data_IF_731594025765
#
_entry.id   IF_731594025765
#
_cell.length_a   1.000
_cell.length_b   1.000
_cell.length_c   1.000
_cell.angle_alpha   90.00
_cell.angle_beta   90.00
_cell.angle_gamma   90.00
#
_symmetry.space_group_name_H-M   'P 1'
#
loop_
_entity.id
_entity.type
_entity.pdbx_description
1 polymer ?
#
# COMPACT_ATOMS: atom_id res chain seq x y z
N UNK A 1 -3.40 21.22 -7.80
CA UNK A 1 -2.22 21.18 -8.63
C UNK A 1 -1.09 20.23 -7.96
N UNK A 2 -0.63 19.46 -8.29
CA UNK A 2 -0.12 18.47 -7.44
C UNK A 2 1.63 18.70 -7.36
N UNK A 3 1.30 19.14 -5.80
CA UNK A 3 2.48 19.70 -5.39
C UNK A 3 2.56 18.90 -3.98
N UNK A 4 3.58 18.94 -3.23
CA UNK A 4 4.08 17.81 -2.08
C UNK A 4 3.34 18.10 -1.09
N UNK A 5 2.39 19.02 -0.80
CA UNK A 5 1.34 19.01 0.06
C UNK A 5 0.13 18.11 -0.14
N UNK A 6 -0.35 18.98 -1.12
CA UNK A 6 -1.56 18.22 -2.21
C UNK A 6 -1.40 16.57 -1.97
N UNK A 7 -0.24 16.05 -1.90
CA UNK A 7 0.39 14.91 -2.61
C UNK A 7 0.16 14.36 -0.95
N UNK A 8 0.78 14.21 0.03
CA UNK A 8 0.24 13.79 1.49
C UNK A 8 -0.82 14.11 1.98
N UNK A 9 -1.71 15.17 1.55
CA UNK A 9 -2.98 15.04 1.91
C UNK A 9 -4.07 14.11 0.89
N UNK A 10 -3.62 13.68 -0.11
CA UNK A 10 -4.01 12.06 -0.81
C UNK A 10 -3.67 11.08 -0.38
N UNK A 11 -2.52 10.84 0.17
CA UNK A 11 -2.09 9.86 0.89
C UNK A 11 -2.62 9.40 2.61
N UNK A 12 -3.32 10.35 2.76
CA UNK A 12 -3.78 10.52 4.45
C UNK A 12 -5.19 10.18 3.94
N UNK A 13 -6.03 11.11 3.37
CA UNK A 13 -7.34 11.02 2.34
C UNK A 13 -7.51 9.19 2.16
N UNK A 14 -6.50 9.23 1.16
CA UNK A 14 -6.84 7.45 0.61
C UNK A 14 -6.57 6.44 2.08
N UNK A 15 -5.70 6.41 2.68
CA UNK A 15 -5.36 5.60 4.33
C UNK A 15 -6.74 5.79 5.24
N UNK A 16 -7.82 7.14 5.37
CA UNK A 16 -8.61 7.16 6.22
C UNK A 16 -9.72 6.57 5.00
N UNK A 17 -9.73 6.62 4.14
CA UNK A 17 -11.13 5.86 3.45
C UNK A 17 -10.85 4.24 3.44
N UNK A 18 -9.59 3.88 3.37
CA UNK A 18 -9.51 2.58 3.68
C UNK A 18 -9.83 1.79 4.97
N UNK A 19 -9.58 2.35 5.86
CA UNK A 19 -9.76 2.31 7.37
C UNK A 19 -10.89 2.47 7.90
N UNK A 20 -11.62 3.48 7.09
CA UNK A 20 -13.16 3.34 7.60
C UNK A 20 -13.79 2.07 7.11
N UNK A 21 -13.37 1.31 6.09
CA UNK A 21 -14.08 -0.43 6.04
C UNK A 21 -12.65 -1.52 7.18
N UNK A 22 -11.70 -1.33 7.10
CA UNK A 22 -10.64 -2.36 8.06
C UNK A 22 -11.41 -2.01 9.32
N UNK A 23 -12.22 -1.07 10.23
CA UNK A 23 -12.51 -0.86 11.10
C UNK A 23 -13.69 -1.46 11.35
N UNK A 24 -14.68 -1.83 10.28
CA UNK A 24 -15.80 -2.80 10.50
C UNK A 24 -15.52 -4.35 10.57
N UNK A 25 -14.12 -5.33 10.33
CA UNK A 25 -13.67 -6.29 10.06
C UNK A 25 -13.34 -6.82 11.78
N UNK A 26 -13.65 -7.80 12.27
CA UNK A 26 -13.02 -8.31 13.36
C UNK A 26 -12.03 -9.17 13.14
N UNK A 27 -10.89 -9.73 14.09
CA UNK A 27 -9.61 -10.86 13.79
C UNK A 27 -11.01 -12.22 13.21
N UNK A 28 -11.92 -12.73 13.29
CA UNK A 28 -11.90 -14.08 12.74
C UNK A 28 -12.61 -13.57 11.42
N UNK A 29 -13.28 -12.80 10.76
CA UNK A 29 -13.33 -12.08 9.49
C UNK A 29 -12.64 -11.94 8.31
N UNK A 30 -11.02 -10.92 9.30
CA UNK A 30 -9.54 -10.68 8.81
C UNK A 30 -9.33 -12.14 8.53
N UNK A 31 -9.54 -13.07 9.01
CA UNK A 31 -8.56 -14.30 8.28
C UNK A 31 -9.26 -15.32 8.01
N UNK A 32 -10.42 -14.93 7.27
CA UNK A 32 -10.57 -16.21 6.48
C UNK A 32 -10.55 -15.88 4.91
N UNK A 33 -9.96 -17.27 4.49
CA UNK A 33 -9.34 -17.33 3.28
C UNK A 33 -10.60 -17.55 2.04
N UNK A 34 -10.05 -16.77 1.29
CA UNK A 34 -10.79 -16.55 0.15
C UNK A 34 -11.58 -15.51 0.37
N UNK A 35 -11.61 -14.44 1.54
CA UNK A 35 -12.29 -12.90 1.77
C UNK A 35 -11.91 -12.47 0.38
N UNK A 36 -10.73 -12.39 -0.21
CA UNK A 36 -10.54 -11.32 -1.54
C UNK A 36 -10.05 -12.31 -2.25
N UNK A 37 -10.56 -12.75 -2.95
CA UNK A 37 -10.05 -13.47 -4.30
C UNK A 37 -9.83 -15.25 -3.41
N UNK A 38 -8.59 -15.35 -3.90
CA UNK A 38 -8.13 -16.59 -2.72
C UNK A 38 -7.53 -15.92 -1.68
N UNK A 39 -7.10 -15.20 -1.18
CA UNK A 39 -6.41 -14.58 0.36
C UNK A 39 -7.54 -14.12 1.41
N UNK A 40 -7.13 -14.21 2.16
CA UNK A 40 -7.56 -13.25 3.59
C UNK A 40 -7.45 -12.08 3.22
N UNK A 41 -7.92 -11.02 4.11
CA UNK A 41 -8.11 -9.62 4.56
C UNK A 41 -6.61 -9.56 5.19
N UNK A 42 -5.90 -10.38 6.01
CA UNK A 42 -5.13 -10.10 6.57
C UNK A 42 -3.49 -10.42 5.17
N UNK A 43 -3.99 -11.51 4.76
CA UNK A 43 -2.97 -11.51 3.78
C UNK A 43 -3.01 -10.37 2.17
N UNK A 44 -4.05 -9.87 2.25
CA UNK A 44 -4.32 -8.58 1.59
C UNK A 44 -3.67 -7.50 2.03
N UNK A 45 -3.60 -7.24 3.51
CA UNK A 45 -2.46 -5.99 3.87
C UNK A 45 -1.23 -6.86 4.31
N UNK A 46 -1.11 -7.91 4.37
CA UNK A 46 0.41 -8.34 3.99
C UNK A 46 1.08 -7.80 2.57
N UNK A 47 0.11 -7.98 1.64
CA UNK A 47 0.78 -7.67 0.19
C UNK A 47 0.90 -6.38 0.06
N UNK A 48 -0.34 -5.16 0.40
CA UNK A 48 -0.21 -4.11 0.54
C UNK A 48 1.52 -3.49 1.16
N UNK A 49 1.13 -3.93 2.24
CA UNK A 49 2.67 -3.92 3.09
C UNK A 49 4.00 -3.73 2.47
N UNK A 50 3.86 -5.27 1.99
CA UNK A 50 4.69 -5.30 1.05
C UNK A 50 5.75 -4.38 -0.25
N UNK A 51 4.80 -3.89 -0.82
CA UNK A 51 4.47 -2.82 -1.76
C UNK A 51 4.67 -1.49 -0.99
N UNK A 52 4.54 -1.05 0.01
CA UNK A 52 4.74 0.07 0.72
C UNK A 52 6.17 -0.18 1.47
N UNK A 53 7.00 -1.40 1.92
CA UNK A 53 8.03 -1.27 2.06
C UNK A 53 9.47 -1.25 0.64
N UNK A 54 8.73 -1.85 0.07
CA UNK A 54 9.49 -1.39 -1.40
C UNK A 54 9.80 -0.72 -2.36
N UNK A 55 8.56 0.11 -2.31
CA UNK A 55 8.35 1.71 -2.74
C UNK A 55 8.71 2.99 -2.14
N UNK A 56 8.83 2.45 -0.63
CA UNK A 56 9.73 3.06 0.81
C UNK A 56 11.10 3.41 0.18
N UNK A 57 11.32 2.01 0.21
CA UNK A 57 12.86 2.20 -0.77
C UNK A 57 13.23 2.75 -1.75
N UNK A 58 12.31 2.49 -2.69
CA UNK A 58 12.05 3.21 -4.12
C UNK A 58 12.70 4.82 -4.24
N UNK A 59 11.47 5.21 -3.10
CA UNK A 59 11.40 6.78 -2.95
C UNK A 59 12.94 6.98 -1.95
N UNK A 60 13.52 6.73 -1.19
CA UNK A 60 14.91 6.93 -0.39
C UNK A 60 15.87 7.15 -1.39
N UNK A 61 15.78 6.23 -2.53
CA UNK A 61 17.02 5.82 -3.89
C UNK A 61 17.01 7.00 -4.81
N UNK A 62 15.91 7.31 -4.55
CA UNK A 62 15.30 8.55 -5.73
C UNK A 62 15.75 9.83 -4.77
N UNK A 63 15.43 9.96 -3.67
CA UNK A 63 16.24 11.00 -2.88
C UNK A 63 17.66 10.96 -2.79
N UNK A 64 18.05 10.19 -2.64
CA UNK A 64 19.73 9.88 -3.03
C UNK A 64 20.12 10.03 -4.40
N UNK A 65 19.40 10.38 -5.66
CA UNK A 65 19.59 10.53 -6.76
C UNK A 65 20.04 9.83 -7.55
N UNK A 66 19.50 8.11 -6.73
CA UNK A 66 19.63 7.07 -7.49
C UNK A 66 18.29 6.41 -8.66
N UNK A 67 18.16 5.54 -9.47
CA UNK A 67 17.38 5.10 -9.92
C UNK A 67 16.33 4.54 -8.73
N UNK A 68 14.97 4.68 -8.76
CA UNK A 68 13.93 4.36 -7.92
C UNK A 68 14.14 2.90 -7.78
N UNK A 69 13.94 2.02 -9.52
CA UNK A 69 13.79 0.66 -9.16
C UNK A 69 15.36 0.56 -9.98
N UNK A 70 16.28 -0.57 -8.34
CA UNK A 70 17.35 -1.26 -9.09
C UNK A 70 17.65 -1.83 -10.38
N UNK A 71 18.74 -1.82 -11.49
CA UNK A 71 19.09 -2.63 -12.13
C UNK A 71 18.42 -4.11 -11.95
N UNK A 72 17.71 -4.44 -13.23
CA UNK A 72 17.25 -5.88 -13.16
C UNK A 72 15.96 -6.31 -12.13
N UNK A 73 15.49 -5.59 -11.41
CA UNK A 73 14.18 -5.76 -11.11
C UNK A 73 12.85 -4.91 -12.34
N UNK A 74 11.57 -4.99 -12.29
CA UNK A 74 10.73 -5.12 -13.19
C UNK A 74 9.81 -5.17 -11.89
N UNK A 75 9.09 -4.02 -12.47
CA UNK A 75 7.34 -3.83 -11.33
C UNK A 75 6.29 -3.99 -12.03
N UNK A 76 6.58 -3.99 -13.91
CA UNK A 76 5.52 -3.98 -14.49
C UNK A 76 4.71 -5.50 -14.39
N UNK A 77 5.35 -5.94 -14.02
CA UNK A 77 4.48 -7.08 -13.52
C UNK A 77 4.42 -7.75 -12.01
N UNK A 78 3.45 -6.99 -11.48
CA UNK A 78 2.87 -7.50 -9.63
C UNK A 78 3.10 -9.10 -9.49
N UNK A 79 2.53 -9.68 -10.33
CA UNK A 79 1.77 -11.07 -9.45
C UNK A 79 2.77 -11.78 -9.26
N UNK A 80 4.45 -11.20 -10.09
CA UNK A 80 5.11 -12.36 -9.61
C UNK A 80 5.96 -12.11 -8.34
N UNK A 81 5.21 -10.45 -7.20
CA UNK A 81 5.95 -10.06 -6.26
C UNK A 81 5.18 -10.42 -5.01
N UNK A 82 3.75 -10.17 -5.21
CA UNK A 82 3.08 -10.48 -4.42
C UNK A 82 2.92 -11.87 -3.50
N UNK A 83 2.57 -13.22 -4.33
CA UNK A 83 2.80 -13.78 -3.44
C UNK A 83 4.22 -14.23 -2.45
N UNK A 84 5.36 -13.51 -2.84
CA UNK A 84 6.96 -13.06 -2.12
C UNK A 84 6.19 -12.56 -1.20
N UNK A 85 6.04 -11.36 -1.02
CA UNK A 85 5.54 -10.56 0.29
C UNK A 85 4.29 -11.43 1.47
N UNK A 86 3.47 -11.99 0.88
CA UNK A 86 2.78 -12.79 2.00
C UNK A 86 3.58 -13.61 2.61
N UNK A 87 4.26 -14.63 1.65
CA UNK A 87 5.46 -15.52 2.09
C UNK A 87 6.30 -15.07 2.89
N UNK A 88 6.61 -14.22 3.05
CA UNK A 88 7.97 -13.62 3.80
C UNK A 88 7.08 -13.58 5.21
N UNK A 89 6.01 -12.87 5.13
CA UNK A 89 5.11 -12.56 6.39
C UNK A 89 4.36 -13.30 7.49
N UNK A 90 4.04 -14.46 6.44
CA UNK A 90 3.98 -15.98 7.09
C UNK A 90 2.46 -15.75 7.83
N UNK A 91 2.28 -16.53 8.60
CA UNK A 91 0.86 -16.82 9.19
C UNK A 91 0.77 -15.50 10.56
N UNK A 92 0.73 -14.35 10.04
CA UNK A 92 0.50 -13.31 10.90
C UNK A 92 -1.08 -13.52 11.54
N UNK A 93 -1.66 -12.58 12.33
CA UNK A 93 -2.93 -12.56 12.83
C UNK A 93 -3.61 -11.66 11.80
N UNK A 94 -4.75 -11.17 11.67
CA UNK A 94 -5.24 -10.36 11.01
C UNK A 94 -4.55 -9.00 11.65
N UNK A 95 -4.78 -8.65 13.02
CA UNK A 95 -4.46 -7.76 13.90
C UNK A 95 -3.01 -7.19 13.98
N UNK A 96 -2.29 -7.99 13.38
CA UNK A 96 -0.61 -7.88 13.60
C UNK A 96 -0.48 -7.52 11.80
N UNK A 97 -1.08 -8.13 10.87
CA UNK A 97 -1.19 -7.42 9.34
C UNK A 97 -1.59 -6.31 9.51
N UNK A 98 -2.69 -5.80 10.03
CA UNK A 98 -3.40 -4.64 9.91
C UNK A 98 -2.59 -3.55 11.09
N UNK A 99 -1.74 -3.95 12.10
CA UNK A 99 -0.47 -2.97 12.45
C UNK A 99 0.96 -2.47 11.95
N UNK A 100 1.18 -4.00 11.28
CA UNK A 100 2.10 -4.16 9.50
C UNK A 100 2.19 -2.94 8.94
N UNK A 101 1.06 -2.93 8.83
CA UNK A 101 0.56 -2.33 7.11
C UNK A 101 0.00 -0.50 7.74
N UNK A 102 -0.56 -0.70 8.85
CA UNK A 102 -0.21 1.24 9.47
C UNK A 102 0.81 1.56 9.27
N UNK A 103 1.77 1.08 10.35
CA UNK A 103 3.29 1.22 10.09
C UNK A 103 4.02 1.10 9.06
N UNK A 104 4.18 0.95 8.10
CA UNK A 104 4.47 0.64 7.02
C UNK A 104 3.96 2.24 5.70
N UNK A 105 2.21 2.10 5.80
CA UNK A 105 2.08 3.46 5.59
C UNK A 105 2.68 4.78 6.20
N UNK A 106 2.99 4.81 7.09
CA UNK A 106 3.58 5.92 8.21
C UNK A 106 5.18 6.15 7.46
N UNK A 107 5.70 4.71 7.34
CA UNK A 107 6.85 5.06 6.97
C UNK A 107 7.20 5.82 5.49
N UNK A 108 6.44 4.78 4.63
CA UNK A 108 5.81 5.54 3.25
C UNK A 108 5.86 6.90 3.19
N UNK A 109 4.83 7.10 3.87
CA UNK A 109 3.91 9.02 4.22
C UNK A 109 5.79 9.53 4.09
N UNK A 110 5.66 9.32 5.44
CA UNK A 110 7.34 9.93 5.97
C UNK A 110 8.59 9.99 4.97
N UNK A 111 8.65 8.90 3.88
CA UNK A 111 9.57 8.76 2.83
C UNK A 111 9.13 9.95 1.81
N UNK A 112 7.54 10.38 1.93
CA UNK A 112 7.35 11.05 0.21
C UNK A 112 7.97 12.34 0.98
N UNK A 113 7.22 12.86 2.38
CA UNK A 113 7.79 14.13 3.10
C UNK A 113 9.01 14.52 2.74
N UNK A 114 9.83 13.65 3.37
CA UNK A 114 11.43 13.77 3.05
C UNK A 114 11.92 14.08 1.43
N UNK A 115 10.75 14.25 0.28
CA UNK A 115 11.05 14.28 -1.12
C UNK A 115 11.36 16.09 -1.14
N UNK A 116 12.30 16.63 -1.51
CA UNK A 116 12.52 17.48 -2.14
C UNK A 116 11.33 17.98 -2.61
N UNK A 117 10.75 19.43 -2.34
CA UNK A 117 9.34 19.94 -2.82
C UNK A 117 9.41 19.97 -4.45
N UNK A 118 10.13 20.43 -5.15
CA UNK A 118 10.82 20.79 -6.48
C UNK A 118 10.64 19.67 -7.20
N UNK A 119 10.84 18.46 -7.15
CA UNK A 119 10.48 17.21 -7.25
C UNK A 119 9.11 16.44 -7.28
N UNK A 120 7.89 17.69 -6.79
CA UNK A 120 6.61 17.11 -7.42
C UNK A 120 6.06 17.85 -8.08
N UNK A 121 5.02 17.45 -9.04
CA UNK A 121 4.39 17.86 -10.01
C UNK A 121 3.54 16.86 -11.08
N UNK A 122 2.73 17.80 -11.39
CA UNK A 122 1.86 16.70 -13.07
C UNK A 122 3.11 15.44 -13.38
N UNK A 123 2.68 14.15 -13.53
CA UNK A 123 3.34 13.58 -14.11
C UNK A 123 4.92 12.78 -13.71
N UNK A 124 5.49 13.92 -12.46
CA UNK A 124 6.69 13.38 -11.82
C UNK A 124 7.02 11.80 -11.32
N UNK A 125 8.12 11.47 -10.98
CA UNK A 125 8.35 9.88 -10.29
C UNK A 125 7.63 9.48 -9.32
N UNK A 126 7.67 10.56 -8.04
CA UNK A 126 7.33 10.60 -6.81
C UNK A 126 6.00 10.66 -6.69
N UNK A 127 4.96 11.47 -7.42
CA UNK A 127 3.51 11.24 -7.99
C UNK A 127 2.69 10.07 -8.62
N UNK A 128 3.57 9.45 -9.38
CA UNK A 128 2.99 8.41 -10.01
C UNK A 128 3.66 7.06 -9.12
N UNK A 129 4.34 7.03 -8.06
CA UNK A 129 4.54 6.14 -7.19
C UNK A 129 3.56 6.06 -5.93
N UNK A 130 3.47 7.23 -5.67
CA UNK A 130 2.30 7.11 -4.58
C UNK A 130 0.88 6.99 -5.31
N UNK A 131 0.88 7.60 -6.78
CA UNK A 131 -0.60 7.03 -7.38
C UNK A 131 -0.72 5.32 -7.22
N UNK A 132 0.48 4.63 -7.86
CA UNK A 132 0.70 3.39 -7.66
C UNK A 132 0.35 2.64 -6.77
N UNK A 133 0.86 2.67 -5.43
CA UNK A 133 0.73 2.34 -4.04
C UNK A 133 0.13 2.29 -3.59
N UNK A 134 -0.70 3.78 -3.70
CA UNK A 134 -1.53 4.43 -2.63
C UNK A 134 -2.92 4.79 -2.83
N UNK A 135 -2.61 6.03 -3.60
CA UNK A 135 -4.05 6.08 -3.76
C UNK A 135 -4.65 5.00 -5.16
N UNK A 136 -4.31 5.08 -6.11
CA UNK A 136 -5.02 3.29 -6.65
C UNK A 136 -5.34 2.51 -6.09
N UNK A 137 -4.22 1.63 -5.68
CA UNK A 137 -4.24 0.31 -5.19
C UNK A 137 -5.08 0.37 -3.93
N UNK A 138 -5.27 1.31 -3.02
CA UNK A 138 -6.07 1.58 -1.78
C UNK A 138 -7.27 2.01 -2.12
N UNK A 139 -7.74 2.58 -3.39
CA UNK A 139 -9.34 2.36 -3.80
C UNK A 139 -9.14 0.93 -4.32
N UNK A 140 -8.66 0.42 -5.39
CA UNK A 140 -8.51 -0.89 -5.15
C UNK A 140 -9.55 -2.07 -4.67
N UNK A 141 -8.65 -2.28 -3.40
CA UNK A 141 -8.56 -2.94 -2.24
C UNK A 141 -9.87 -2.37 -0.73
N UNK A 142 -10.28 -1.38 -1.26
CA UNK A 142 -11.88 -0.33 -0.73
C UNK A 142 -12.63 -1.41 -1.33
N UNK A 143 -12.85 -1.93 -2.75
CA UNK A 143 -13.75 -1.80 -3.39
C UNK A 143 -13.77 -3.78 -3.42
N UNK A 144 -12.74 -4.18 -2.86
CA UNK A 144 -13.12 -6.14 -2.66
C UNK A 144 -13.17 -5.79 -1.01
N UNK A 145 -13.04 -4.47 -0.25
CA UNK A 145 -13.77 -5.26 0.81
C UNK A 145 -15.22 -4.35 1.18
N UNK A 146 -15.66 -3.49 0.44
CA UNK A 146 -16.79 -3.37 0.02
C UNK A 146 -17.80 -4.12 -0.54
N UNK A 147 -17.14 -4.90 -1.39
CA UNK A 147 -17.79 -6.21 -1.46
C UNK A 147 -17.89 -7.48 -0.73
N UNK A 148 -16.72 -7.85 0.23
CA UNK A 148 -16.64 -8.88 1.38
C UNK A 148 -17.81 -8.25 2.26
N UNK A 149 -17.71 -6.88 2.84
CA UNK A 149 -18.50 -6.64 3.77
C UNK A 149 -20.18 -6.41 3.04
N UNK A 150 -20.88 -6.23 2.15
CA UNK A 150 -21.75 -6.44 1.35
C UNK A 150 -22.19 -8.05 1.32
N UNK A 151 -21.37 -8.71 1.20
CA UNK A 151 -22.02 -10.47 1.42
C UNK A 151 -22.45 -10.38 2.78
N UNK A 152 -23.44 -11.37 2.92
CA UNK A 152 -24.01 -12.35 4.26
C UNK A 152 -23.07 -13.25 4.45
N UNK A 153 -21.74 -13.16 5.27
CA UNK A 153 -21.04 -14.70 5.74
C UNK A 153 -21.05 -14.38 6.96
#
# INVERSE_FOLDING_TARGET
MTDQASTLDEIAAAKASLDARLNRIDEAHGSWEGAIGEWSVAQMLQHMHGWLTEMTTAVERMNAGQRPTPEGVDYSDPEDWNPGFVAERGDQSYEEARAAFDDGHQQFAAAVSAVDPGRFGEGKTINRMVEGVVTHHYVEHSEDLDSFLGDDH
#
